data_IF_445059093760
#
_entry.id   IF_445059093760
#
_cell.length_a   1.000
_cell.length_b   1.000
_cell.length_c   1.000
_cell.angle_alpha   90.00
_cell.angle_beta   90.00
_cell.angle_gamma   90.00
#
_symmetry.space_group_name_H-M   'P 1'
#
loop_
_entity.id
_entity.type
_entity.pdbx_description
1 polymer ?
#
# COMPACT_ATOMS: atom_id res chain seq x y z
N UNK A 1 14.30 -29.27 52.06
CA UNK A 1 15.81 -28.80 51.77
C UNK A 1 15.43 -27.70 51.30
N UNK A 2 16.23 -26.54 51.02
CA UNK A 2 16.47 -25.42 50.56
C UNK A 2 17.45 -26.10 49.36
N UNK A 3 16.32 -25.68 47.94
CA UNK A 3 16.87 -26.02 46.22
C UNK A 3 17.50 -24.30 46.31
N UNK A 4 18.93 -24.69 46.44
CA UNK A 4 19.75 -23.18 46.39
C UNK A 4 19.72 -23.03 44.74
N UNK A 5 19.30 -21.54 44.64
CA UNK A 5 18.91 -21.52 42.90
C UNK A 5 20.27 -21.68 42.22
N UNK A 6 20.81 -22.17 41.16
CA UNK A 6 21.70 -22.43 40.90
C UNK A 6 21.40 -21.08 39.91
N UNK A 7 23.09 -20.30 40.59
CA UNK A 7 23.10 -18.77 39.30
C UNK A 7 23.89 -19.52 38.27
N UNK A 8 22.83 -19.29 37.30
CA UNK A 8 23.15 -19.62 35.45
C UNK A 8 23.57 -18.17 35.08
N UNK A 9 24.95 -18.28 35.21
CA UNK A 9 25.75 -17.06 34.65
C UNK A 9 25.22 -17.36 33.13
N UNK A 10 24.92 -16.03 32.58
CA UNK A 10 24.31 -15.78 31.03
C UNK A 10 25.46 -14.86 30.65
N UNK A 11 25.76 -14.80 29.24
CA UNK A 11 26.48 -14.10 28.69
C UNK A 11 25.92 -13.48 27.20
N UNK A 12 25.27 -12.35 27.03
CA UNK A 12 24.68 -11.77 26.16
C UNK A 12 25.93 -11.44 24.99
N UNK A 13 24.85 -12.24 24.07
CA UNK A 13 26.13 -11.79 22.07
C UNK A 13 25.05 -11.25 21.38
N UNK A 14 25.34 -10.46 20.57
CA UNK A 14 24.71 -9.67 19.47
C UNK A 14 25.37 -10.57 18.16
N UNK A 15 24.48 -10.74 17.85
CA UNK A 15 24.48 -10.97 15.76
C UNK A 15 23.93 -10.21 15.08
N UNK A 16 24.59 -9.86 13.76
CA UNK A 16 24.56 -9.28 13.02
C UNK A 16 24.30 -9.88 11.88
N UNK A 17 23.13 -10.11 11.42
CA UNK A 17 22.82 -10.63 10.20
C UNK A 17 22.16 -9.47 8.71
N UNK A 18 22.98 -9.43 7.73
CA UNK A 18 22.90 -8.38 6.58
C UNK A 18 22.59 -9.44 5.68
N UNK A 19 21.32 -9.24 4.72
CA UNK A 19 20.89 -9.94 3.77
C UNK A 19 21.82 -10.08 2.64
N UNK A 20 22.64 -8.99 2.63
CA UNK A 20 23.58 -8.75 1.32
C UNK A 20 25.15 -10.34 1.38
N UNK A 21 25.26 -10.66 2.59
CA UNK A 21 25.94 -11.77 2.67
C UNK A 21 24.88 -13.47 2.81
N UNK A 22 23.90 -12.92 2.37
CA UNK A 22 22.44 -14.61 2.05
C UNK A 22 23.35 -15.47 1.18
N UNK A 23 23.45 -16.50 1.51
CA UNK A 23 23.75 -17.33 0.77
C UNK A 23 22.61 -17.08 -0.60
N UNK A 24 23.66 -18.15 -1.97
CA UNK A 24 23.22 -17.94 -2.82
C UNK A 24 22.10 -16.57 -3.65
N UNK A 25 23.30 -15.86 -3.39
CA UNK A 25 22.29 -14.22 -3.34
C UNK A 25 21.63 -13.85 -4.88
N UNK A 26 21.92 -14.63 -5.49
CA UNK A 26 21.31 -14.09 -7.13
C UNK A 26 19.54 -14.83 -6.99
N UNK A 27 19.63 -16.16 -6.57
CA UNK A 27 18.44 -16.80 -6.53
C UNK A 27 17.84 -17.20 -5.36
N UNK A 28 18.08 -16.46 -4.31
CA UNK A 28 17.36 -15.77 -2.59
C UNK A 28 17.09 -14.76 -2.99
N UNK A 29 15.84 -14.46 -2.12
CA UNK A 29 14.92 -13.27 -1.89
C UNK A 29 15.86 -12.30 -0.64
N UNK A 30 15.80 -11.28 -0.40
CA UNK A 30 16.46 -10.41 0.88
C UNK A 30 15.21 -10.72 1.78
N UNK A 31 13.92 -11.49 1.71
CA UNK A 31 12.64 -11.61 2.47
C UNK A 31 12.77 -13.06 2.62
N UNK A 32 13.58 -13.88 1.75
CA UNK A 32 13.82 -15.17 2.26
C UNK A 32 14.69 -16.05 2.16
N UNK A 33 15.56 -15.72 2.75
CA UNK A 33 17.27 -16.70 2.80
C UNK A 33 17.93 -17.52 3.85
N UNK A 34 18.84 -18.06 3.80
CA UNK A 34 19.51 -18.29 4.57
C UNK A 34 21.25 -17.58 4.48
N UNK A 35 22.06 -17.64 5.71
CA UNK A 35 23.15 -17.16 6.14
C UNK A 35 23.89 -17.85 7.09
N UNK A 36 25.19 -18.15 6.72
CA UNK A 36 25.95 -19.20 7.54
C UNK A 36 26.40 -18.61 8.55
N UNK A 37 26.30 -18.78 9.96
CA UNK A 37 26.69 -18.01 11.23
C UNK A 37 28.28 -18.32 11.47
N UNK A 38 29.13 -17.87 11.67
CA UNK A 38 30.58 -18.23 11.44
C UNK A 38 30.59 -18.65 13.26
N UNK A 39 29.96 -18.27 13.72
CA UNK A 39 29.85 -18.98 15.14
C UNK A 39 29.08 -20.32 15.81
N UNK A 40 29.59 -21.41 16.66
CA UNK A 40 28.59 -21.86 17.16
C UNK A 40 28.17 -21.58 18.86
N UNK A 41 26.92 -21.23 18.52
CA UNK A 41 26.12 -20.92 20.03
C UNK A 41 25.70 -22.26 20.83
N UNK A 42 25.98 -22.86 21.79
CA UNK A 42 25.38 -23.37 22.38
C UNK A 42 24.69 -23.31 24.00
N UNK A 43 24.18 -24.04 23.93
CA UNK A 43 23.22 -23.62 25.21
C UNK A 43 22.31 -22.44 25.54
N UNK A 44 22.04 -22.15 24.50
CA UNK A 44 20.95 -21.08 24.11
C UNK A 44 19.69 -20.86 24.91
N UNK A 45 19.51 -19.81 25.86
CA UNK A 45 18.91 -19.68 27.19
C UNK A 45 17.82 -18.98 26.60
N UNK A 46 17.95 -17.82 25.81
CA UNK A 46 16.87 -17.33 24.86
C UNK A 46 17.46 -16.09 23.81
N UNK A 47 16.40 -16.14 22.52
CA UNK A 47 16.86 -15.25 21.50
C UNK A 47 15.88 -14.45 21.10
N UNK A 48 16.03 -12.85 21.22
CA UNK A 48 15.30 -11.81 20.81
C UNK A 48 15.84 -11.21 19.69
N UNK A 49 15.20 -10.46 18.64
CA UNK A 49 14.97 -9.79 17.39
C UNK A 49 15.47 -8.10 18.40
N UNK A 50 16.52 -8.13 18.16
CA UNK A 50 16.51 -6.78 18.95
C UNK A 50 16.84 -5.01 18.00
N UNK A 51 16.71 -5.05 17.20
CA UNK A 51 16.82 -4.22 16.07
C UNK A 51 16.50 -4.99 14.08
N UNK A 52 15.94 -4.64 13.20
CA UNK A 52 15.57 -4.58 12.24
C UNK A 52 15.29 -3.57 11.77
N UNK A 53 16.62 -3.55 10.44
CA UNK A 53 16.25 -2.77 9.67
C UNK A 53 15.76 -3.41 7.66
N UNK A 54 14.93 -2.16 7.45
CA UNK A 54 14.60 -2.58 6.13
C UNK A 54 14.75 -0.83 5.06
N UNK A 55 15.10 -1.58 4.21
CA UNK A 55 15.50 -0.21 3.00
C UNK A 55 14.17 0.10 2.67
N UNK A 56 13.97 1.37 2.67
CA UNK A 56 13.15 2.09 2.13
C UNK A 56 12.37 1.67 0.69
N UNK A 57 13.29 1.15 0.26
CA UNK A 57 12.80 1.00 -1.39
C UNK A 57 11.50 0.13 -1.45
N UNK A 58 10.80 -0.38 -0.83
CA UNK A 58 9.40 -0.87 -1.22
C UNK A 58 8.46 0.41 -1.67
N UNK A 59 7.95 0.32 -2.65
CA UNK A 59 6.88 1.18 -2.98
C UNK A 59 5.33 0.91 -2.64
N UNK A 60 5.00 1.86 -2.20
CA UNK A 60 3.74 1.76 -1.54
C UNK A 60 2.71 1.60 -2.24
N UNK A 61 3.00 2.06 -3.61
CA UNK A 61 1.74 1.06 -4.72
C UNK A 61 2.72 0.24 -5.64
N UNK A 62 2.83 -0.63 -6.01
CA UNK A 62 3.30 -1.60 -6.62
C UNK A 62 2.09 -2.95 -7.21
N UNK A 63 2.83 -3.35 -8.31
CA UNK A 63 2.03 -4.32 -9.24
C UNK A 63 2.05 -5.77 -8.53
N UNK A 64 2.88 -6.20 -7.35
CA UNK A 64 3.17 -7.35 -6.60
C UNK A 64 2.29 -7.45 -5.29
N UNK A 65 2.05 -6.27 -5.00
CA UNK A 65 0.70 -6.54 -3.90
C UNK A 65 -0.42 -5.96 -4.76
N UNK A 66 -0.74 -6.06 -5.72
CA UNK A 66 -1.68 -5.69 -6.59
C UNK A 66 -3.15 -4.33 -6.10
N UNK A 67 -2.06 -3.51 -5.82
CA UNK A 67 -2.61 -2.33 -5.16
C UNK A 67 -2.29 -0.95 -6.15
N UNK A 68 -1.72 -1.52 -7.14
CA UNK A 68 -1.50 -0.35 -8.30
C UNK A 68 -2.87 -0.39 -9.01
N UNK A 69 -4.00 -0.49 -9.02
CA UNK A 69 -4.83 -0.52 -10.13
C UNK A 69 -6.75 -0.01 -9.31
N UNK A 70 -7.55 0.38 -9.81
CA UNK A 70 -8.89 -0.06 -9.52
C UNK A 70 -9.43 -0.06 -10.74
N UNK A 71 -10.93 0.23 -10.92
CA UNK A 71 -11.56 -0.14 -12.30
C UNK A 71 -13.04 0.90 -11.48
N UNK A 72 -13.18 1.68 -12.81
CA UNK A 72 -14.39 2.37 -12.93
C UNK A 72 -15.52 2.00 -13.82
N UNK A 73 -17.00 1.95 -13.93
CA UNK A 73 -17.53 1.99 -14.63
C UNK A 73 -18.65 3.37 -14.66
N UNK A 74 -18.66 3.71 -16.38
CA UNK A 74 -20.09 5.30 -16.28
C UNK A 74 -21.17 4.55 -16.96
N UNK A 75 -22.12 4.98 -15.98
CA UNK A 75 -23.64 4.78 -16.35
C UNK A 75 -24.12 2.73 -16.35
N UNK A 76 -24.93 2.14 -16.71
CA UNK A 76 -25.52 1.20 -16.79
C UNK A 76 -24.94 0.66 -18.26
N UNK A 77 -23.85 0.82 -19.25
CA UNK A 77 -23.23 0.72 -19.92
C UNK A 77 -22.28 -0.07 -19.45
N UNK A 78 -21.58 -1.12 -19.90
CA UNK A 78 -21.25 -2.65 -19.36
C UNK A 78 -19.46 -2.14 -19.79
N UNK A 79 -18.68 -0.76 -20.04
CA UNK A 79 -17.67 -0.74 -20.53
C UNK A 79 -17.07 -0.38 -19.14
N UNK A 80 -16.77 -1.40 -18.38
CA UNK A 80 -15.45 -0.95 -17.84
C UNK A 80 -13.96 -0.73 -18.06
N UNK A 81 -13.62 0.88 -17.33
CA UNK A 81 -12.12 1.40 -17.80
C UNK A 81 -11.56 1.05 -16.12
N UNK A 82 -10.48 0.55 -16.49
CA UNK A 82 -9.18 0.26 -15.66
C UNK A 82 -7.84 0.63 -15.79
N UNK A 83 -7.66 1.43 -14.29
CA UNK A 83 -6.93 2.75 -14.57
C UNK A 83 -5.92 1.82 -13.59
N UNK A 84 -4.14 1.65 -13.87
CA UNK A 84 -3.26 1.01 -13.47
C UNK A 84 -2.28 2.27 -13.39
N UNK A 85 -1.73 2.15 -12.21
CA UNK A 85 -0.51 3.05 -11.96
C UNK A 85 0.56 2.14 -12.39
N UNK A 86 1.83 3.11 -12.40
CA UNK A 86 3.46 2.37 -12.27
C UNK A 86 3.21 2.19 -10.99
N UNK A 87 4.54 0.95 -10.41
CA UNK A 87 5.03 1.01 -9.49
C UNK A 87 5.77 1.83 -8.69
N UNK A 88 5.27 2.38 -7.80
CA UNK A 88 5.85 3.61 -7.29
C UNK A 88 5.56 4.19 -6.05
N UNK A 89 6.70 5.29 -5.45
CA UNK A 89 6.13 6.18 -3.92
C UNK A 89 5.35 7.37 -4.46
N UNK A 90 4.29 7.53 -4.73
CA UNK A 90 3.70 9.00 -4.65
C UNK A 90 3.48 9.81 -3.61
N UNK A 91 2.89 10.93 -4.29
CA UNK A 91 2.74 12.10 -3.14
C UNK A 91 1.62 12.79 -2.75
N UNK A 92 1.05 13.30 -2.13
CA UNK A 92 -0.20 14.04 -1.85
C UNK A 92 0.38 15.44 -2.24
N UNK A 93 1.37 16.01 -1.60
CA UNK A 93 1.73 16.93 -1.77
C UNK A 93 2.22 17.50 -2.92
N UNK A 94 1.18 18.95 -3.61
CA UNK A 94 1.60 19.17 -4.64
C UNK A 94 2.52 20.43 -4.56
N UNK A 95 3.61 20.07 -5.49
CA UNK A 95 4.81 21.40 -5.36
C UNK A 95 4.86 22.02 -6.28
N UNK A 96 4.72 23.23 -6.35
CA UNK A 96 4.43 24.28 -7.61
C UNK A 96 5.99 24.29 -8.02
N UNK A 97 7.32 24.20 -7.44
CA UNK A 97 8.81 24.24 -8.27
C UNK A 97 9.08 22.98 -8.64
N UNK A 98 8.33 22.10 -8.71
CA UNK A 98 8.74 20.98 -9.89
C UNK A 98 7.80 20.04 -10.61
N UNK A 99 8.13 19.81 -11.58
CA UNK A 99 7.43 18.98 -12.82
C UNK A 99 6.64 17.75 -12.00
N UNK A 100 5.71 17.76 -10.92
CA UNK A 100 5.45 16.45 -10.14
C UNK A 100 4.88 15.12 -10.51
N UNK A 101 5.64 14.38 -11.41
CA UNK A 101 5.53 13.34 -12.07
C UNK A 101 5.35 12.61 -10.71
N UNK A 102 5.09 12.91 -9.62
CA UNK A 102 4.69 11.66 -8.75
C UNK A 102 3.94 11.82 -8.01
N UNK A 103 2.66 13.28 -8.36
CA UNK A 103 1.53 13.68 -7.43
C UNK A 103 0.45 12.33 -7.90
N UNK A 104 -0.46 12.21 -6.86
CA UNK A 104 -1.23 11.11 -7.01
C UNK A 104 -2.52 11.63 -8.24
N UNK A 105 -2.58 12.85 -7.57
CA UNK A 105 -4.30 13.51 -8.24
C UNK A 105 -3.69 13.69 -9.71
N UNK A 106 -2.53 13.96 -9.64
CA UNK A 106 -2.55 14.39 -11.65
C UNK A 106 -2.21 12.99 -12.06
N UNK A 107 -1.06 12.21 -11.81
CA UNK A 107 -1.30 10.58 -12.56
C UNK A 107 -2.69 9.84 -12.41
N UNK A 108 -3.87 10.03 -11.82
CA UNK A 108 -4.78 9.34 -11.52
C UNK A 108 -5.67 10.10 -12.80
N UNK A 109 -5.39 11.81 -12.55
CA UNK A 109 -6.20 12.18 -13.74
C UNK A 109 -5.71 12.12 -15.28
N UNK A 110 -4.16 11.96 -15.59
CA UNK A 110 -3.94 11.75 -16.69
C UNK A 110 -4.44 10.37 -17.26
N UNK A 111 -5.12 9.39 -16.73
CA UNK A 111 -5.65 8.16 -16.85
C UNK A 111 -6.80 8.08 -16.72
N UNK A 112 -8.17 9.10 -16.11
CA UNK A 112 -8.99 8.98 -16.28
C UNK A 112 -9.72 9.90 -17.27
N UNK A 113 -10.84 9.62 -17.54
CA UNK A 113 -11.42 10.21 -18.99
C UNK A 113 -13.18 10.58 -18.21
N UNK A 114 -13.36 11.77 -18.73
CA UNK A 114 -14.73 12.26 -18.19
C UNK A 114 -14.97 11.89 -16.35
N UNK A 115 -13.82 12.00 -15.35
CA UNK A 115 -14.30 11.42 -14.36
C UNK A 115 -12.65 12.40 -13.83
N UNK A 116 -13.32 12.98 -12.76
CA UNK A 116 -11.98 13.74 -12.29
C UNK A 116 -11.54 13.52 -10.86
N UNK A 117 -10.17 13.49 -10.15
CA UNK A 117 -10.11 12.80 -9.21
C UNK A 117 -9.17 14.19 -8.36
N UNK A 118 -9.46 14.66 -6.45
CA UNK A 118 -9.13 15.62 -6.23
C UNK A 118 -8.91 15.10 -4.65
N UNK A 119 -8.02 15.77 -4.37
CA UNK A 119 -7.56 15.26 -2.82
C UNK A 119 -8.61 16.90 -1.95
N UNK A 120 -8.78 17.36 -1.20
CA UNK A 120 -9.11 17.77 -0.38
C UNK A 120 -7.96 18.17 0.50
N UNK A 121 -7.05 19.48 0.35
CA UNK A 121 -6.29 19.69 1.12
C UNK A 121 -6.13 20.04 2.82
N UNK A 122 -7.76 20.40 2.85
CA UNK A 122 -7.92 20.52 4.40
C UNK A 122 -8.25 19.56 5.19
N UNK A 123 -9.20 18.21 4.54
CA UNK A 123 -9.38 17.48 5.27
C UNK A 123 -8.97 16.33 4.96
N UNK A 124 -7.92 15.97 3.76
CA UNK A 124 -7.06 14.93 2.97
C UNK A 124 -7.46 13.89 2.82
N UNK A 125 -9.14 13.94 2.62
CA UNK A 125 -10.39 13.45 2.24
C UNK A 125 -10.00 13.45 0.57
N UNK A 126 -9.72 12.27 -0.46
CA UNK A 126 -10.23 12.12 -1.39
C UNK A 126 -11.44 12.04 -1.81
N UNK A 127 -11.73 12.69 -3.24
CA UNK A 127 -13.39 12.46 -4.13
C UNK A 127 -12.77 12.16 -5.52
N UNK A 128 -13.92 12.18 -6.18
CA UNK A 128 -14.15 11.56 -7.60
C UNK A 128 -15.57 12.31 -7.77
N UNK A 129 -15.26 12.96 -9.21
CA UNK A 129 -16.63 14.09 -9.77
C UNK A 129 -16.69 13.82 -11.42
N UNK A 130 -17.88 13.74 -11.50
CA UNK A 130 -18.63 13.59 -12.76
C UNK A 130 -19.55 13.93 -13.53
N UNK A 131 -19.90 14.64 -14.45
CA UNK A 131 -21.45 15.18 -14.99
C UNK A 131 -22.22 13.90 -15.07
N UNK A 132 -21.58 12.79 -15.37
CA UNK A 132 -22.46 11.59 -14.99
C UNK A 132 -22.32 10.34 -14.28
N UNK A 133 -23.40 9.80 -13.73
CA UNK A 133 -23.19 8.92 -12.56
C UNK A 133 -22.25 7.93 -13.06
N UNK A 134 -21.23 6.89 -11.79
CA UNK A 134 -20.87 6.27 -12.19
C UNK A 134 -20.45 5.31 -10.91
N UNK A 135 -19.44 4.25 -10.80
CA UNK A 135 -19.52 3.01 -9.66
C UNK A 135 -18.11 3.21 -9.87
N UNK A 136 -17.32 2.86 -8.82
CA UNK A 136 -15.91 2.46 -8.31
C UNK A 136 -15.81 1.56 -7.37
N UNK A 137 -14.83 0.31 -7.97
CA UNK A 137 -14.60 -0.99 -7.54
C UNK A 137 -12.92 -1.00 -7.57
N UNK A 138 -12.63 -0.91 -5.97
CA UNK A 138 -11.52 -1.54 -5.56
C UNK A 138 -10.96 -2.86 -5.18
N UNK A 139 -11.92 -3.74 -5.28
CA UNK A 139 -11.82 -4.98 -4.30
C UNK A 139 -12.16 -6.54 -6.20
N UNK A 140 -11.75 -5.93 -6.90
CA UNK A 140 -11.26 -6.86 -8.01
C UNK A 140 -9.67 -7.16 -8.22
N UNK A 141 -9.96 -8.24 -9.28
CA UNK A 141 -8.54 -8.32 -9.25
C UNK A 141 -8.40 -7.84 -10.58
N UNK A 142 -7.25 -7.79 -10.92
CA UNK A 142 -6.97 -7.08 -12.50
C UNK A 142 -7.42 -7.49 -13.62
N UNK A 143 -8.34 -8.65 -13.74
CA UNK A 143 -9.42 -8.62 -14.66
C UNK A 143 -10.98 -8.40 -14.71
N UNK A 144 -10.71 -7.90 -13.69
CA UNK A 144 -11.81 -7.05 -13.19
C UNK A 144 -13.19 -7.94 -12.40
N UNK A 145 -12.83 -9.09 -12.10
CA UNK A 145 -13.88 -9.91 -11.35
C UNK A 145 -13.88 -9.53 -10.14
N UNK A 146 -14.73 -9.47 -9.16
CA UNK A 146 -14.53 -9.30 -7.95
C UNK A 146 -14.31 -10.31 -7.32
N UNK A 147 -13.44 -9.72 -6.16
CA UNK A 147 -12.72 -10.47 -5.21
C UNK A 147 -13.61 -9.97 -3.57
N UNK A 148 -14.89 -11.21 -3.91
CA UNK A 148 -15.42 -11.68 -2.24
C UNK A 148 -14.47 -11.39 -0.90
N UNK A 149 -13.30 -12.13 -0.89
CA UNK A 149 -12.44 -12.13 0.08
C UNK A 149 -11.28 -11.61 0.01
N UNK A 150 -11.56 -10.72 -0.91
CA UNK A 150 -9.78 -9.58 -1.04
C UNK A 150 -10.13 -8.51 0.52
N UNK A 151 -9.13 -8.05 1.38
CA UNK A 151 -8.89 -7.49 2.48
C UNK A 151 -8.85 -5.95 1.44
N UNK A 152 -9.93 -5.01 1.88
CA UNK A 152 -9.98 -3.35 1.10
C UNK A 152 -8.45 -2.99 1.51
N UNK A 153 -7.84 -3.28 2.49
CA UNK A 153 -6.54 -2.75 3.35
C UNK A 153 -5.12 -3.25 2.32
N UNK A 154 -5.68 -3.77 1.62
CA UNK A 154 -4.03 -4.19 0.66
C UNK A 154 -4.57 -3.66 -0.57
N UNK A 155 -5.78 -2.79 -0.72
CA UNK A 155 -5.94 -2.25 -2.20
C UNK A 155 -5.64 -0.71 -2.55
N UNK A 156 -5.81 -0.33 -3.71
CA UNK A 156 -5.19 0.90 -3.74
C UNK A 156 -6.63 2.24 -3.03
N UNK A 157 -8.03 1.51 -3.13
CA UNK A 157 -9.26 2.41 -2.06
C UNK A 157 -8.76 2.58 -1.01
N UNK A 158 -8.19 1.75 -0.20
CA UNK A 158 -7.61 2.05 0.80
C UNK A 158 -6.76 2.86 1.21
N UNK A 159 -5.73 2.92 0.25
CA UNK A 159 -4.53 4.17 0.25
C UNK A 159 -5.34 5.68 -0.22
N UNK A 160 -6.19 5.37 -0.97
CA UNK A 160 -6.58 6.79 -1.00
C UNK A 160 -7.90 7.10 -0.31
N UNK A 161 -7.79 6.28 0.67
CA UNK A 161 -9.10 6.95 1.89
C UNK A 161 -10.07 5.97 1.78
N UNK A 162 -10.90 5.38 0.93
CA UNK A 162 -11.86 4.48 0.40
C UNK A 162 -12.04 3.24 1.66
N UNK A 163 -13.14 3.09 2.19
CA UNK A 163 -12.93 1.56 3.49
C UNK A 163 -13.80 0.81 2.81
N UNK A 164 -14.52 1.11 1.92
CA UNK A 164 -15.28 0.14 0.74
C UNK A 164 -15.09 -1.04 -0.64
N UNK A 165 -14.65 -1.74 -0.47
CA UNK A 165 -15.08 -2.12 -2.10
C UNK A 165 -15.52 -1.57 -3.11
N UNK A 166 -16.14 -1.12 -3.26
CA UNK A 166 -17.24 -0.37 -4.08
C UNK A 166 -18.06 1.05 -3.53
N UNK A 167 -18.12 1.25 -4.82
CA UNK A 167 -18.95 2.82 -4.54
C UNK A 167 -19.43 3.19 -5.59
N UNK A 168 -20.81 3.65 -5.32
CA UNK A 168 -21.74 4.49 -6.43
C UNK A 168 -21.84 5.89 -6.28
N UNK A 169 -21.47 6.51 -6.92
CA UNK A 169 -21.62 8.15 -7.16
C UNK A 169 -23.23 8.67 -6.94
N UNK A 170 -23.31 9.51 -6.00
CA UNK A 170 -24.45 10.64 -5.40
C UNK A 170 -24.09 11.91 -6.46
N UNK A 171 -25.49 12.41 -7.03
CA UNK A 171 -25.63 12.92 -7.47
C UNK A 171 -25.63 14.73 -6.25
N UNK A 172 -24.74 15.72 -6.22
CA UNK A 172 -24.62 16.29 -5.37
C UNK A 172 -25.37 17.61 -6.12
N UNK A 173 -26.38 18.09 -5.76
CA UNK A 173 -27.07 19.70 -6.22
C UNK A 173 -26.05 20.92 -5.97
N UNK A 174 -25.02 20.78 -4.81
CA UNK A 174 -24.67 21.91 -4.94
C UNK A 174 -23.71 22.25 -5.74
N UNK A 175 -23.09 21.53 -6.03
CA UNK A 175 -21.59 21.35 -7.53
C UNK A 175 -22.27 20.97 -8.50
N UNK A 176 -23.59 20.36 -8.59
CA UNK A 176 -24.48 19.88 -10.38
C UNK A 176 -23.51 18.79 -10.63
N UNK A 177 -22.60 17.99 -9.84
CA UNK A 177 -22.26 16.56 -10.45
C UNK A 177 -22.67 15.20 -9.79
N UNK A 178 -22.00 14.47 -10.04
CA UNK A 178 -22.42 13.30 -9.16
C UNK A 178 -20.51 13.09 -8.85
N UNK A 179 -20.71 12.36 -7.37
CA UNK A 179 -19.21 12.41 -6.56
C UNK A 179 -20.06 11.24 -5.53
N UNK A 180 -18.07 10.77 -5.19
CA UNK A 180 -18.04 9.73 -4.91
C UNK A 180 -17.20 10.50 -3.62
N UNK A 181 -16.94 10.38 -2.20
CA UNK A 181 -16.08 10.94 -1.35
C UNK A 181 -15.48 9.85 -0.19
N UNK A 182 -14.48 10.04 -0.13
CA UNK A 182 -13.74 8.85 0.90
C UNK A 182 -13.86 8.97 2.04
N UNK A 183 -14.69 8.10 3.32
CA UNK A 183 -14.56 8.12 4.59
C UNK A 183 -13.24 8.87 5.62
N UNK A 184 -12.09 8.08 4.80
CA UNK A 184 -10.62 8.29 5.60
C UNK A 184 -9.84 9.38 4.56
N UNK A 185 -8.46 9.92 5.23
CA UNK A 185 -7.42 9.73 4.32
C UNK A 185 -7.22 9.36 3.43
N UNK A 186 -6.73 10.26 2.67
CA UNK A 186 -5.72 10.11 1.39
C UNK A 186 -4.03 9.96 2.42
N UNK A 187 -3.70 8.50 2.42
CA UNK A 187 -2.38 8.21 2.63
C UNK A 187 -1.37 7.09 2.07
N UNK A 188 -0.87 7.86 1.07
CA UNK A 188 0.50 7.95 0.52
C UNK A 188 2.01 7.15 1.31
N UNK A 189 1.65 8.36 2.37
CA UNK A 189 3.37 7.70 3.05
C UNK A 189 3.36 6.37 3.58
N UNK A 190 4.56 6.16 3.57
CA UNK A 190 4.91 4.66 3.80
C UNK A 190 4.78 4.82 5.57
N UNK A 191 4.43 3.95 6.10
CA UNK A 191 4.38 3.36 7.47
C UNK A 191 5.85 3.29 8.06
#
# INVERSE_FOLDING_TARGET
GYINPINVKSIRRTLNIDSKFRDNYFNSKSSDFIVDIPDQFKKIVKMKVTAFEIPTSIYNINSTNSNNFFIYKKNELNDASKIVLNDGNYSTIFNNYINDSNNIETIINNNLTDISYSIDHISGKSKFTSDNSFNLYFNTDINGNYHLNSQPILKLGWLLGFRLGQYTSEYDTDISLYIIKSEGICNLESP
#
